data_IF_978406725378
#
_entry.id   IF_978406725378
#
_cell.length_a   1.000
_cell.length_b   1.000
_cell.length_c   1.000
_cell.angle_alpha   90.00
_cell.angle_beta   90.00
_cell.angle_gamma   90.00
#
_symmetry.space_group_name_H-M   'P 1'
#
loop_
_entity.id
_entity.type
_entity.pdbx_description
1 polymer ?
#
# COMPACT_ATOMS: atom_id res chain seq x y z
N UNK A 1 -16.25 18.05 24.03
CA UNK A 1 -15.37 16.80 23.74
C UNK A 1 -15.97 15.17 23.89
N UNK A 2 -16.51 14.42 22.80
CA UNK A 2 -17.21 13.84 23.22
C UNK A 2 -16.50 12.13 22.88
N UNK A 3 -16.14 11.60 23.77
CA UNK A 3 -15.05 10.40 24.20
C UNK A 3 -15.81 9.54 22.74
N UNK A 4 -16.57 9.60 22.53
CA UNK A 4 -16.77 8.55 21.38
C UNK A 4 -15.89 8.79 19.86
N UNK A 5 -15.56 9.84 20.14
CA UNK A 5 -14.83 10.53 18.62
C UNK A 5 -13.67 10.32 18.58
N UNK A 6 -13.09 10.65 20.19
CA UNK A 6 -11.62 10.17 20.38
C UNK A 6 -11.03 8.85 20.04
N UNK A 7 -12.36 7.50 20.13
CA UNK A 7 -11.91 6.68 20.61
C UNK A 7 -11.98 5.62 19.05
N UNK A 8 -12.84 6.53 18.40
CA UNK A 8 -12.80 6.33 16.53
C UNK A 8 -11.27 6.56 15.88
N UNK A 9 -10.88 7.56 15.86
CA UNK A 9 -9.55 8.35 16.15
C UNK A 9 -8.30 7.77 16.39
N UNK A 10 -8.47 6.85 17.40
CA UNK A 10 -7.41 6.15 18.29
C UNK A 10 -7.15 4.89 17.43
N UNK A 11 -8.34 4.12 16.95
CA UNK A 11 -8.70 2.63 16.17
C UNK A 11 -8.01 3.19 14.83
N UNK A 12 -8.87 4.01 14.20
CA UNK A 12 -7.66 4.16 12.75
C UNK A 12 -6.29 4.64 12.80
N UNK A 13 -5.72 5.20 13.82
CA UNK A 13 -4.33 5.49 13.75
C UNK A 13 -3.79 3.89 14.56
N UNK A 14 -4.20 3.13 15.29
CA UNK A 14 -4.11 1.72 15.53
C UNK A 14 -3.81 1.29 13.63
N UNK A 15 -4.43 0.92 13.61
CA UNK A 15 -5.02 -0.06 12.07
C UNK A 15 -4.14 0.40 11.15
N UNK A 16 -3.76 1.96 11.08
CA UNK A 16 -2.81 2.44 10.29
C UNK A 16 -1.50 1.95 10.53
N UNK A 17 -1.00 1.97 11.67
CA UNK A 17 0.32 1.57 12.14
C UNK A 17 0.43 0.44 12.06
N UNK A 18 0.06 -0.55 12.27
CA UNK A 18 -0.57 -2.37 11.79
C UNK A 18 0.08 -2.73 10.39
N UNK A 19 -1.02 -1.56 9.37
CA UNK A 19 -0.80 -2.19 8.15
C UNK A 19 0.19 -1.41 7.51
N UNK A 20 0.72 -0.61 7.86
CA UNK A 20 2.28 0.13 7.39
C UNK A 20 3.30 -1.19 8.00
N UNK A 21 3.05 -1.87 9.80
CA UNK A 21 4.48 -2.79 10.05
C UNK A 21 4.01 -3.92 9.03
N UNK A 22 3.12 -4.15 8.56
CA UNK A 22 2.38 -5.47 7.93
C UNK A 22 3.05 -5.45 5.96
N UNK A 23 3.21 -3.75 6.11
CA UNK A 23 3.61 -3.71 4.38
C UNK A 23 5.47 -3.72 4.61
N UNK A 24 6.15 -2.74 5.73
CA UNK A 24 7.20 -3.11 5.85
C UNK A 24 8.02 -4.51 5.97
N UNK A 25 7.02 -5.49 6.70
CA UNK A 25 7.56 -6.87 6.81
C UNK A 25 7.58 -7.35 5.47
N UNK A 26 6.59 -7.19 4.08
CA UNK A 26 6.17 -7.78 3.14
C UNK A 26 7.32 -7.26 2.27
N UNK A 27 7.80 -5.88 2.30
CA UNK A 27 8.66 -5.18 1.52
C UNK A 27 10.00 -5.67 1.66
N UNK A 28 10.32 -5.61 3.13
CA UNK A 28 11.61 -6.24 3.43
C UNK A 28 11.49 -7.58 2.78
N UNK A 29 11.32 -8.88 2.73
CA UNK A 29 10.65 -9.96 2.61
C UNK A 29 11.07 -10.15 0.75
N UNK A 30 10.13 -9.10 0.04
CA UNK A 30 10.65 -9.07 -0.85
C UNK A 30 12.19 -8.47 -1.69
N UNK A 31 12.65 -7.50 -0.80
CA UNK A 31 13.61 -7.14 -1.06
C UNK A 31 14.67 -8.37 -1.05
N UNK A 32 14.73 -9.07 0.07
CA UNK A 32 15.66 -9.57 0.28
C UNK A 32 15.66 -11.23 -0.93
N UNK A 33 14.40 -11.42 -1.18
CA UNK A 33 14.45 -12.61 -1.86
C UNK A 33 14.60 -12.54 -3.38
N UNK A 34 13.99 -11.03 -4.02
CA UNK A 34 14.53 -10.67 -4.96
C UNK A 34 15.98 -10.65 -5.04
N UNK A 35 16.90 -10.18 -4.22
CA UNK A 35 18.18 -10.01 -4.45
C UNK A 35 18.97 -11.47 -4.44
N UNK A 36 18.99 -12.27 -3.35
CA UNK A 36 18.59 -13.79 -3.51
C UNK A 36 18.78 -14.29 -5.01
N UNK A 37 17.46 -14.06 -5.32
CA UNK A 37 17.42 -14.34 -6.74
C UNK A 37 18.25 -13.90 -7.89
N UNK A 38 18.37 -12.33 -8.06
CA UNK A 38 19.74 -11.75 -9.09
C UNK A 38 20.55 -12.58 -8.70
N UNK A 39 21.10 -12.25 -7.35
CA UNK A 39 22.34 -13.05 -7.22
C UNK A 39 22.47 -14.60 -8.06
N UNK A 40 21.54 -15.46 -7.40
CA UNK A 40 21.33 -17.01 -8.46
C UNK A 40 21.51 -16.75 -9.80
N UNK A 41 21.22 -15.63 -10.11
CA UNK A 41 21.00 -15.96 -11.35
C UNK A 41 21.82 -15.63 -12.23
N UNK A 42 22.66 -14.12 -11.73
CA UNK A 42 23.90 -13.76 -12.14
C UNK A 42 24.96 -14.90 -11.97
N UNK A 43 25.26 -16.06 -11.12
CA UNK A 43 26.25 -16.52 -10.41
C UNK A 43 26.05 -18.36 -11.39
N UNK A 44 24.67 -18.26 -11.87
CA UNK A 44 24.20 -19.50 -12.62
C UNK A 44 24.12 -19.29 -14.14
N UNK A 45 23.68 -18.36 -14.68
CA UNK A 45 23.50 -18.06 -15.36
C UNK A 45 22.92 -16.75 -15.88
N UNK A 46 23.92 -15.47 -16.52
CA UNK A 46 24.18 -14.24 -16.87
C UNK A 46 23.67 -14.22 -18.11
N UNK A 47 23.15 -15.15 -18.92
CA UNK A 47 22.85 -14.83 -20.55
C UNK A 47 20.96 -14.65 -20.68
N UNK A 48 20.53 -15.43 -19.47
CA UNK A 48 19.18 -15.01 -19.18
C UNK A 48 18.41 -14.83 -17.53
N UNK A 49 18.06 -13.30 -17.69
CA UNK A 49 17.92 -12.66 -15.91
C UNK A 49 16.28 -13.75 -16.03
N UNK A 50 15.99 -14.52 -15.07
CA UNK A 50 14.64 -15.45 -14.98
C UNK A 50 14.16 -14.56 -13.89
N UNK A 51 15.35 -14.43 -13.27
CA UNK A 51 14.79 -13.70 -11.76
C UNK A 51 13.87 -12.41 -11.67
N UNK A 52 13.76 -11.80 -13.08
CA UNK A 52 12.65 -10.40 -13.23
C UNK A 52 11.51 -10.36 -13.62
N UNK A 53 11.38 -12.12 -13.80
CA UNK A 53 9.72 -12.42 -13.62
C UNK A 53 9.17 -12.67 -12.08
N UNK A 54 9.69 -13.25 -11.68
CA UNK A 54 9.16 -12.85 -9.83
C UNK A 54 8.99 -11.85 -9.54
N UNK A 55 10.30 -10.99 -9.80
CA UNK A 55 10.56 -9.37 -9.34
C UNK A 55 9.24 -8.83 -9.72
N UNK A 56 8.81 -8.77 -11.44
CA UNK A 56 7.55 -8.58 -11.52
C UNK A 56 6.33 -9.17 -10.94
N UNK A 57 6.04 -10.05 -11.02
CA UNK A 57 4.90 -10.59 -10.54
C UNK A 57 4.54 -10.27 -9.18
N UNK A 58 5.60 -10.32 -8.35
CA UNK A 58 5.42 -10.20 -6.73
C UNK A 58 5.74 -8.82 -6.73
N UNK A 59 6.39 -7.79 -7.07
CA UNK A 59 6.48 -6.58 -7.34
C UNK A 59 5.53 -5.64 -7.58
N UNK A 60 4.37 -5.70 -8.23
CA UNK A 60 2.71 -5.40 -8.56
C UNK A 60 2.17 -5.43 -6.91
N UNK A 61 2.14 -6.22 -6.02
CA UNK A 61 1.55 -6.90 -5.18
C UNK A 61 2.28 -5.66 -4.30
N UNK A 62 3.72 -5.83 -3.85
CA UNK A 62 4.03 -4.60 -3.25
C UNK A 62 3.88 -3.40 -3.57
N UNK A 63 3.38 -3.21 -4.74
CA UNK A 63 3.12 -2.05 -5.04
C UNK A 63 2.08 -1.09 -4.52
N UNK A 64 1.10 -2.16 -5.13
CA UNK A 64 -0.41 -2.48 -4.60
C UNK A 64 -0.73 -1.77 -2.69
N UNK A 65 0.15 -2.99 -2.46
CA UNK A 65 0.13 -2.61 -1.08
C UNK A 65 0.36 -1.13 -0.52
N UNK A 66 1.80 -0.82 -0.64
CA UNK A 66 2.64 0.93 -0.89
C UNK A 66 1.42 2.06 -1.60
N UNK A 67 0.85 1.63 -2.45
CA UNK A 67 -0.55 2.57 -2.84
C UNK A 67 -1.49 2.46 -1.69
N UNK A 68 -1.91 1.55 -1.37
CA UNK A 68 -2.55 1.70 -0.11
C UNK A 68 -2.70 2.22 0.87
N UNK A 69 -1.11 1.81 1.58
CA UNK A 69 -0.58 2.13 2.80
C UNK A 69 -0.36 3.99 2.82
N UNK A 70 0.31 4.69 1.66
CA UNK A 70 0.95 5.79 1.66
C UNK A 70 -0.20 6.50 0.91
N UNK A 71 -1.97 5.92 0.89
CA UNK A 71 -2.78 7.02 -0.05
C UNK A 71 -2.29 7.41 -0.95
N UNK A 72 -1.52 6.79 -1.36
CA UNK A 72 -1.58 7.09 -2.96
C UNK A 72 -2.40 7.68 -4.20
N UNK A 73 -3.77 6.91 -4.01
CA UNK A 73 -4.97 7.48 -4.54
C UNK A 73 -5.76 8.59 -4.02
N UNK A 74 -5.20 9.35 -2.99
CA UNK A 74 -5.61 10.12 -2.19
C UNK A 74 -6.05 11.55 -2.38
N UNK A 75 -6.20 11.31 -4.34
CA UNK A 75 -6.91 11.87 -5.18
C UNK A 75 -8.35 11.59 -5.13
N UNK A 76 -8.83 10.53 -4.19
CA UNK A 76 -10.34 10.19 -4.34
C UNK A 76 -10.40 10.04 -2.68
N UNK A 77 -9.91 10.29 -2.05
CA UNK A 77 -10.23 9.73 -0.67
C UNK A 77 -11.15 11.10 0.28
N UNK A 78 -11.99 11.31 0.76
CA UNK A 78 -13.37 11.67 2.18
C UNK A 78 -13.24 12.76 1.20
N UNK A 79 -12.55 14.22 0.70
CA UNK A 79 -12.92 15.31 0.03
C UNK A 79 -13.69 15.00 -1.14
N UNK A 80 -13.23 14.15 -2.09
CA UNK A 80 -13.62 13.80 -3.48
C UNK A 80 -14.98 13.77 -3.00
N UNK A 81 -15.68 12.50 -2.32
CA UNK A 81 -16.64 11.65 -1.65
C UNK A 81 -17.33 12.75 -1.18
N UNK A 82 -17.30 13.55 -0.49
CA UNK A 82 -17.87 14.53 0.24
C UNK A 82 -18.49 15.84 -0.72
N UNK A 83 -17.25 15.81 -1.82
CA UNK A 83 -17.63 16.69 -2.78
C UNK A 83 -18.70 15.74 -3.36
N UNK A 84 -18.93 14.73 -4.03
CA UNK A 84 -19.74 14.00 -4.75
C UNK A 84 -20.97 13.78 -4.20
N UNK A 85 -20.80 13.53 -2.58
CA UNK A 85 -22.18 13.44 -1.31
C UNK A 85 -22.65 15.04 -1.57
N UNK A 86 -22.16 16.42 -1.48
CA UNK A 86 -22.35 17.05 -1.53
C UNK A 86 -23.53 17.67 -3.04
N UNK A 87 -22.69 17.28 -4.16
CA UNK A 87 -23.40 17.39 -5.64
C UNK A 87 -24.72 16.54 -5.27
N UNK A 88 -25.02 15.59 -4.84
CA UNK A 88 -26.40 14.61 -4.97
C UNK A 88 -27.11 14.80 -3.84
N UNK A 89 -27.14 15.65 -3.02
CA UNK A 89 -27.69 15.71 -1.77
C UNK A 89 -28.54 17.00 -2.37
N UNK A 90 -27.83 17.95 -2.86
CA UNK A 90 -28.34 18.87 -3.33
C UNK A 90 -29.49 19.69 -2.75
N UNK A 91 -29.26 20.22 -1.44
CA UNK A 91 -30.34 20.31 -0.77
C UNK A 91 -29.46 22.10 -0.65
N UNK A 92 -30.12 23.16 -0.77
CA UNK A 92 -30.21 24.26 -0.42
C UNK A 92 -30.45 24.78 0.96
N UNK A 93 -29.90 24.95 1.75
CA UNK A 93 -30.24 25.00 2.91
C UNK A 93 -31.08 26.75 2.89
#
# INVERSE_FOLDING_TARGET
MDTNTNQKDELAVVEYVRDLKGFYSHLTNYLVVIIILFLINLLTDSSYIWAIWPALGWGIGVLNHAAHVYEWFNWFNERWEKKQIEKRLGRRL
#
